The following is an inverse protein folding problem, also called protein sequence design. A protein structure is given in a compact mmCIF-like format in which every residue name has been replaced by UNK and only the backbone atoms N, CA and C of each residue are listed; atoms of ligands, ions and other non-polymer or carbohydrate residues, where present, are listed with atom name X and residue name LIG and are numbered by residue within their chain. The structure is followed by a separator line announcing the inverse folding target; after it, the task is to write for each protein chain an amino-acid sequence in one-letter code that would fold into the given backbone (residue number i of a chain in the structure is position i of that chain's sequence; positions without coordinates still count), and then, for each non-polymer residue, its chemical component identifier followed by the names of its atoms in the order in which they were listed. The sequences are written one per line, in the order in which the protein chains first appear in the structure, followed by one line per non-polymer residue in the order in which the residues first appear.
data_IF_457411495888
#
_entry.id   IF_457411495888
#
_cell.length_a   1.000
_cell.length_b   1.000
_cell.length_c   1.000
_cell.angle_alpha   90.00
_cell.angle_beta   90.00
_cell.angle_gamma   90.00
#
_symmetry.space_group_name_H-M   'P 1'
#
loop_
_entity.id
_entity.type
_entity.pdbx_description
1 polymer ?
#
# COMPACT_ATOMS: atom_id res chain seq x y z
N UNK A 1 -30.48 62.88 -58.88
CA UNK A 1 -29.78 61.91 -58.98
C UNK A 1 -29.15 61.30 -57.91
N UNK A 2 -29.57 60.60 -57.11
CA UNK A 2 -29.05 60.39 -55.76
C UNK A 2 -29.30 58.55 -55.53
N UNK A 3 -28.29 57.90 -55.69
CA UNK A 3 -27.65 56.86 -55.52
C UNK A 3 -27.34 56.14 -53.75
N UNK A 4 -28.59 55.47 -53.24
CA UNK A 4 -27.99 55.68 -51.87
C UNK A 4 -27.54 54.02 -51.76
N UNK A 5 -26.26 54.12 -50.98
CA UNK A 5 -25.49 52.52 -51.23
C UNK A 5 -25.84 52.06 -49.43
N UNK A 6 -26.46 50.72 -49.47
CA UNK A 6 -26.95 50.18 -48.12
C UNK A 6 -25.96 49.58 -48.06
N UNK A 7 -25.37 49.77 -47.02
CA UNK A 7 -24.28 49.04 -46.09
C UNK A 7 -24.59 48.02 -45.30
N UNK A 8 -24.64 46.74 -45.74
CA UNK A 8 -25.02 45.20 -45.48
C UNK A 8 -24.14 45.10 -44.15
N UNK A 9 -24.04 45.37 -43.07
CA UNK A 9 -23.60 44.66 -41.62
C UNK A 9 -23.70 43.85 -42.09
N UNK A 10 -22.98 42.50 -41.92
CA UNK A 10 -23.24 41.58 -41.60
C UNK A 10 -22.51 40.87 -40.13
N UNK A 11 -23.68 40.42 -39.48
CA UNK A 11 -23.30 39.84 -38.45
C UNK A 11 -22.58 38.61 -38.02
N UNK A 12 -20.86 39.00 -38.26
CA UNK A 12 -20.02 37.99 -38.54
C UNK A 12 -20.48 37.29 -36.67
N UNK A 13 -21.02 36.62 -36.04
CA UNK A 13 -21.54 35.87 -34.80
C UNK A 13 -20.09 34.77 -35.16
N UNK A 14 -19.22 34.84 -34.38
CA UNK A 14 -18.35 34.18 -34.21
C UNK A 14 -18.68 32.87 -33.10
N UNK A 15 -19.07 31.76 -33.34
CA UNK A 15 -19.48 30.65 -32.25
C UNK A 15 -18.10 30.76 -31.21
N UNK A 16 -17.85 31.40 -30.02
CA UNK A 16 -16.73 30.60 -29.13
C UNK A 16 -17.81 29.71 -28.48
N UNK A 17 -17.21 28.94 -29.24
CA UNK A 17 -17.17 27.22 -28.66
C UNK A 17 -17.04 27.13 -27.46
N UNK A 18 -17.38 27.51 -26.11
CA UNK A 18 -17.20 26.65 -24.83
C UNK A 18 -16.02 25.33 -25.33
N UNK A 19 -15.00 25.89 -25.15
CA UNK A 19 -14.14 24.45 -24.59
C UNK A 19 -14.68 24.34 -23.52
N UNK A 20 -15.43 23.02 -23.72
CA UNK A 20 -15.94 22.21 -22.14
C UNK A 20 -14.52 21.85 -21.66
N UNK A 21 -14.03 22.54 -20.73
CA UNK A 21 -13.00 22.14 -19.64
C UNK A 21 -13.08 20.90 -19.73
N UNK A 22 -13.01 19.53 -20.33
CA UNK A 22 -12.63 18.50 -19.61
C UNK A 22 -11.47 18.32 -18.60
N UNK A 23 -12.43 18.75 -17.72
CA UNK A 23 -11.59 18.12 -16.05
C UNK A 23 -11.72 16.10 -16.48
N UNK A 24 -10.65 16.75 -16.42
CA UNK A 24 -10.12 15.07 -16.63
C UNK A 24 -10.20 14.72 -15.17
N UNK A 25 -11.40 13.89 -14.33
CA UNK A 25 -11.23 14.03 -13.14
C UNK A 25 -9.76 12.58 -13.12
N UNK A 26 -9.18 13.24 -12.73
CA UNK A 26 -7.89 12.30 -11.85
C UNK A 26 -8.21 11.53 -11.73
N UNK A 27 -8.64 10.39 -11.40
CA UNK A 27 -8.98 9.89 -10.25
C UNK A 27 -7.60 9.62 -9.37
N UNK A 28 -8.16 9.76 -8.54
CA UNK A 28 -7.26 9.66 -7.30
C UNK A 28 -6.73 8.70 -7.30
N UNK A 29 -5.24 8.57 -7.03
CA UNK A 29 -4.31 7.09 -7.31
C UNK A 29 -4.50 6.61 -5.82
N UNK A 30 -5.49 5.38 -5.68
CA UNK A 30 -5.57 4.60 -4.25
C UNK A 30 -4.28 4.82 -3.61
N UNK A 31 -4.45 5.04 -2.62
CA UNK A 31 -3.37 5.68 -1.33
C UNK A 31 -3.05 4.25 -1.09
N UNK A 32 -1.52 4.05 -0.95
CA UNK A 32 -0.74 3.40 -0.13
C UNK A 32 0.71 3.46 0.31
N UNK A 33 0.34 3.27 1.57
CA UNK A 33 1.68 4.08 2.87
C UNK A 33 0.86 3.12 3.78
N UNK A 34 1.92 3.64 4.63
CA UNK A 34 2.25 3.48 6.44
C UNK A 34 1.46 4.65 7.01
N UNK A 35 0.24 4.95 7.95
CA UNK A 35 -0.13 5.83 8.33
C UNK A 35 0.45 6.02 9.74
N UNK A 36 0.69 4.85 10.19
CA UNK A 36 1.19 4.78 11.72
C UNK A 36 1.83 3.62 11.88
N UNK A 37 2.85 3.88 13.06
CA UNK A 37 3.64 2.74 13.50
C UNK A 37 4.20 2.79 14.85
N UNK A 38 3.91 2.05 15.95
CA UNK A 38 4.90 2.28 17.08
C UNK A 38 4.78 0.66 17.43
N UNK A 39 5.87 0.38 18.55
CA UNK A 39 6.15 -0.91 19.04
C UNK A 39 6.03 -0.75 20.53
N UNK A 40 5.56 -1.40 21.68
CA UNK A 40 5.42 -1.87 22.53
C UNK A 40 5.50 -3.19 23.49
N UNK A 41 6.36 -2.70 24.77
CA UNK A 41 7.08 -4.08 25.19
C UNK A 41 5.36 -4.67 26.18
N UNK A 42 5.06 -6.02 25.58
CA UNK A 42 4.09 -7.00 26.06
C UNK A 42 4.65 -8.04 26.75
N UNK A 43 4.98 -8.54 28.10
CA UNK A 43 5.05 -9.77 28.27
C UNK A 43 6.88 -10.19 27.77
N UNK A 44 7.47 -9.23 28.07
CA UNK A 44 8.70 -9.83 27.60
C UNK A 44 8.93 -9.73 26.05
N UNK A 45 8.35 -8.87 25.26
CA UNK A 45 8.23 -9.33 23.54
C UNK A 45 7.73 -7.83 22.95
N UNK A 46 8.64 -7.75 22.38
CA UNK A 46 8.29 -6.22 21.71
C UNK A 46 7.16 -6.19 20.77
N UNK A 47 6.10 -5.70 20.65
CA UNK A 47 5.02 -5.94 19.68
C UNK A 47 4.69 -4.70 18.83
N UNK A 48 5.10 -5.02 17.71
CA UNK A 48 4.88 -3.47 16.07
C UNK A 48 3.49 -3.94 16.51
N UNK A 49 2.65 -2.91 16.17
CA UNK A 49 1.77 -2.16 15.94
C UNK A 49 1.39 -1.33 14.94
N UNK A 50 1.02 -1.22 13.51
CA UNK A 50 0.79 -0.24 12.39
C UNK A 50 -0.45 -0.29 11.67
N UNK A 51 -0.75 0.90 11.39
CA UNK A 51 -2.08 1.44 10.12
C UNK A 51 -1.35 1.35 8.79
N UNK A 52 -2.54 1.09 7.75
CA UNK A 52 -1.29 1.00 6.67
C UNK A 52 -2.56 1.50 5.91
N UNK A 53 -2.26 2.29 4.75
CA UNK A 53 -3.61 2.85 3.80
C UNK A 53 -3.05 1.94 2.58
N UNK A 54 -4.03 0.71 2.70
CA UNK A 54 -4.04 -0.17 1.49
C UNK A 54 -4.88 0.01 0.55
N UNK A 55 -4.68 1.06 -0.50
CA UNK A 55 -5.83 1.00 -1.47
C UNK A 55 -5.54 0.43 -3.17
N UNK A 56 -6.08 0.05 -4.00
CA UNK A 56 -5.75 -1.08 -5.08
C UNK A 56 -6.52 -0.18 -5.92
N UNK A 57 -5.17 -0.34 -6.96
CA UNK A 57 -5.69 -0.48 -8.30
C UNK A 57 -6.79 -0.71 -9.01
N UNK A 58 -7.71 -0.18 -10.00
CA UNK A 58 -8.40 -1.22 -10.40
C UNK A 58 -8.13 -2.59 -11.04
N UNK A 59 -6.97 -2.33 -11.71
CA UNK A 59 -6.01 -3.32 -12.51
C UNK A 59 -6.00 -4.42 -11.21
N UNK A 60 -5.14 -4.28 -9.83
CA UNK A 60 -5.23 -5.37 -8.96
C UNK A 60 -6.60 -5.43 -8.67
N UNK A 61 -7.54 -5.10 -8.55
CA UNK A 61 -9.13 -5.37 -8.59
C UNK A 61 -9.78 -6.44 -9.18
N UNK A 62 -9.57 -5.96 -10.27
CA UNK A 62 -9.80 -6.70 -11.40
C UNK A 62 -9.09 -8.07 -11.51
N UNK A 63 -8.11 -8.17 -11.59
CA UNK A 63 -7.05 -9.50 -11.48
C UNK A 63 -7.80 -10.09 -10.06
N UNK A 64 -7.43 -9.66 -8.74
CA UNK A 64 -8.17 -10.39 -7.65
C UNK A 64 -9.50 -10.88 -8.44
N UNK A 65 -10.27 -10.38 -8.84
CA UNK A 65 -11.76 -10.86 -9.29
C UNK A 65 -12.20 -11.93 -10.15
N UNK A 66 -10.62 -12.00 -11.53
CA UNK A 66 -9.73 -13.08 -11.88
C UNK A 66 -9.32 -14.11 -11.16
N UNK A 67 -9.38 -13.94 -10.02
CA UNK A 67 -8.50 -14.91 -8.94
C UNK A 67 -7.38 -15.14 -8.77
N UNK A 68 -6.59 -13.94 -9.30
CA UNK A 68 -5.29 -13.72 -9.31
C UNK A 68 -5.02 -13.36 -7.71
N UNK A 69 -4.33 -14.01 -6.62
CA UNK A 69 -4.29 -13.47 -5.35
C UNK A 69 -3.13 -12.36 -5.51
N UNK A 70 -3.21 -11.50 -4.45
CA UNK A 70 -2.38 -10.70 -3.84
C UNK A 70 -1.78 -10.56 -2.73
N UNK A 71 0.07 -10.47 -3.05
CA UNK A 71 0.44 -10.63 -1.45
C UNK A 71 1.26 -9.50 -0.71
N UNK A 72 0.96 -8.75 0.47
CA UNK A 72 1.28 -8.07 1.43
C UNK A 72 2.25 -8.50 1.90
N UNK A 73 3.46 -8.17 1.65
CA UNK A 73 4.50 -8.51 2.72
C UNK A 73 4.64 -7.01 3.47
N UNK A 74 5.46 -6.99 4.74
CA UNK A 74 5.70 -6.12 5.80
C UNK A 74 7.06 -6.62 5.75
N UNK A 75 7.99 -5.55 5.78
CA UNK A 75 9.45 -6.00 6.17
C UNK A 75 9.38 -5.17 7.83
N UNK A 76 10.18 -5.60 8.28
CA UNK A 76 10.45 -4.66 10.07
C UNK A 76 11.72 -5.40 10.11
N UNK A 77 13.15 -3.86 10.20
CA UNK A 77 14.17 -4.18 10.77
C UNK A 77 14.36 -3.31 12.02
N UNK A 78 14.96 -3.82 12.70
CA UNK A 78 15.17 -3.31 14.16
C UNK A 78 16.56 -3.07 14.33
N UNK A 79 17.36 -1.75 14.43
CA UNK A 79 19.12 -1.44 14.04
C UNK A 79 19.35 -0.85 15.38
N UNK A 80 20.79 -0.90 15.86
CA UNK A 80 21.32 0.18 17.23
C UNK A 80 22.48 1.11 16.18
N UNK A 81 22.15 2.23 16.05
CA UNK A 81 22.93 3.43 15.51
C UNK A 81 24.53 2.97 16.48
N UNK A 82 25.62 3.15 15.91
CA UNK A 82 26.72 3.38 16.15
C UNK A 82 27.49 4.18 15.98
N UNK A 83 28.60 4.93 16.92
CA UNK A 83 28.65 6.42 16.53
C UNK A 83 29.99 6.45 15.53
N UNK A 84 30.75 5.34 14.93
CA UNK A 84 31.69 5.21 13.89
C UNK A 84 31.88 3.98 13.07
N UNK A 85 30.51 3.67 13.57
CA UNK A 85 30.80 1.99 12.79
C UNK A 85 29.16 1.69 12.34
N UNK A 86 29.07 1.09 11.01
CA UNK A 86 27.41 0.82 10.70
C UNK A 86 26.77 0.19 11.54
N UNK A 87 25.50 0.49 11.54
CA UNK A 87 24.51 0.43 12.35
C UNK A 87 24.61 -1.09 12.53
N UNK A 88 23.86 -1.99 13.52
CA UNK A 88 24.16 -3.15 13.95
C UNK A 88 22.75 -3.46 14.35
N UNK A 89 22.12 -4.49 13.12
CA UNK A 89 21.08 -5.01 12.68
C UNK A 89 20.85 -5.78 14.36
N UNK A 90 19.62 -5.62 14.72
CA UNK A 90 19.13 -6.15 15.81
C UNK A 90 17.92 -7.46 15.61
N UNK A 91 17.04 -7.05 14.75
CA UNK A 91 16.45 -8.26 14.52
C UNK A 91 15.31 -7.42 12.79
N UNK A 92 15.03 -8.71 11.94
CA UNK A 92 14.82 -8.64 11.18
C UNK A 92 13.32 -9.55 10.89
N UNK A 93 12.12 -8.82 10.48
CA UNK A 93 10.96 -9.68 10.69
C UNK A 93 10.25 -9.49 9.64
N UNK A 94 9.67 -10.41 8.71
CA UNK A 94 9.22 -10.35 7.72
C UNK A 94 7.64 -11.27 7.73
N UNK A 95 6.51 -10.47 7.34
CA UNK A 95 5.67 -11.19 7.45
C UNK A 95 4.57 -10.85 5.98
N UNK A 96 4.06 -12.04 5.69
CA UNK A 96 3.38 -12.34 4.50
C UNK A 96 2.02 -12.57 4.47
N UNK A 97 1.26 -11.69 4.21
CA UNK A 97 -0.49 -12.04 3.53
C UNK A 97 -0.90 -12.38 2.48
N UNK A 98 -1.30 -13.39 1.75
CA UNK A 98 -2.09 -13.80 0.88
C UNK A 98 -3.75 -13.16 0.34
N UNK A 99 -4.19 -12.29 -0.23
CA UNK A 99 -5.00 -11.70 -0.25
C UNK A 99 -5.74 -12.66 -1.29
N UNK A 100 -6.48 -13.50 -1.37
CA UNK A 100 -7.37 -14.12 -2.82
C UNK A 100 -9.20 -13.72 -2.63
N UNK A 101 -9.75 -14.47 -3.92
CA UNK A 101 -10.83 -14.08 -4.02
C UNK A 101 -11.78 -16.06 -4.69
N UNK A 102 -12.48 -16.05 -3.24
CA UNK A 102 -13.41 -17.35 -4.20
C UNK A 102 -14.48 -17.08 -4.87
N UNK A 103 -14.07 -17.17 -5.86
CA UNK A 103 -15.48 -17.35 -6.90
C UNK A 103 -17.02 -18.39 -6.18
N UNK A 104 -16.43 -19.62 -5.78
CA UNK A 104 -17.81 -20.45 -5.33
C UNK A 104 -18.09 -19.81 -4.26
N UNK A 105 -17.20 -19.56 -3.26
CA UNK A 105 -17.99 -18.95 -1.95
C UNK A 105 -18.27 -17.83 -2.44
N UNK A 106 -18.03 -16.87 -2.81
CA UNK A 106 -18.06 -15.42 -2.84
C UNK A 106 -17.74 -14.74 -2.05
N UNK A 107 -16.18 -15.17 -1.35
CA UNK A 107 -15.50 -13.99 -0.66
C UNK A 107 -14.39 -14.05 -0.93
N UNK A 108 -14.00 -13.19 -0.05
CA UNK A 108 -12.61 -12.99 0.33
C UNK A 108 -11.95 -13.74 0.97
N UNK A 109 -10.76 -13.74 0.82
CA UNK A 109 -9.98 -14.89 2.14
C UNK A 109 -8.20 -14.41 2.43
N UNK A 110 -8.17 -14.04 3.39
CA UNK A 110 -6.82 -13.64 3.71
C UNK A 110 -5.92 -14.49 4.34
N UNK A 111 -4.90 -14.91 4.10
CA UNK A 111 -3.99 -16.17 4.53
C UNK A 111 -3.13 -15.70 5.25
N UNK A 112 -2.37 -16.07 6.28
CA UNK A 112 -1.22 -15.03 6.85
C UNK A 112 -0.30 -16.30 6.56
N UNK A 113 0.67 -15.96 5.50
CA UNK A 113 1.82 -17.65 5.19
C UNK A 113 2.79 -17.48 6.17
N UNK A 114 3.12 -17.09 7.13
CA UNK A 114 4.00 -17.45 8.09
C UNK A 114 3.24 -18.31 9.48
N UNK A 115 1.97 -17.77 9.85
CA UNK A 115 1.12 -18.53 10.40
C UNK A 115 0.19 -19.70 9.97
N UNK A 116 0.20 -19.56 8.67
CA UNK A 116 -0.74 -20.23 8.06
C UNK A 116 -2.82 -20.10 8.52
N UNK A 117 -3.05 -18.90 9.69
CA UNK A 117 -4.13 -18.72 9.78
C UNK A 117 -4.58 -17.77 8.39
N UNK A 118 -6.04 -18.36 8.70
CA UNK A 118 -7.15 -17.27 7.33
C UNK A 118 -7.81 -17.03 7.97
N UNK A 119 -8.87 -16.20 7.22
CA UNK A 119 -9.84 -15.72 7.60
C UNK A 119 -10.76 -14.96 6.51
N UNK A 120 -12.13 -15.43 6.00
CA UNK A 120 -13.34 -15.06 5.32
C UNK A 120 -13.91 -13.57 5.36
N UNK A 121 -13.93 -13.06 4.46
CA UNK A 121 -14.51 -11.38 4.94
C UNK A 121 -15.46 -11.46 3.52
N UNK A 122 -16.27 -10.55 3.60
CA UNK A 122 -17.85 -10.48 2.91
C UNK A 122 -17.32 -9.72 1.50
N UNK A 123 -16.90 -8.62 2.13
CA UNK A 123 -16.37 -7.51 1.16
C UNK A 123 -14.53 -7.58 0.83
N UNK A 124 -14.20 -6.93 -0.21
CA UNK A 124 -13.28 -6.46 -0.63
C UNK A 124 -12.79 -5.40 0.47
N UNK A 125 -13.38 -4.56 1.11
CA UNK A 125 -13.56 -3.53 1.83
C UNK A 125 -12.92 -4.16 3.25
N UNK A 126 -13.35 -5.07 3.44
CA UNK A 126 -13.33 -5.71 5.05
C UNK A 126 -11.81 -6.72 4.96
N UNK A 127 -11.76 -7.21 4.06
CA UNK A 127 -10.38 -8.00 3.74
C UNK A 127 -9.36 -6.84 3.69
N UNK A 128 -9.20 -5.56 3.16
CA UNK A 128 -8.59 -4.57 3.02
C UNK A 128 -8.17 -4.05 4.34
N UNK A 129 -9.32 -4.00 5.07
CA UNK A 129 -9.42 -3.23 6.24
C UNK A 129 -8.90 -4.06 7.50
N UNK A 130 -8.94 -5.58 7.44
CA UNK A 130 -8.23 -6.23 8.43
C UNK A 130 -6.79 -6.50 8.16
N UNK A 131 -6.43 -6.29 6.82
CA UNK A 131 -4.81 -6.11 6.42
C UNK A 131 -4.28 -5.54 6.91
N UNK A 132 -4.93 -3.90 7.19
CA UNK A 132 -4.51 -2.42 7.08
C UNK A 132 -3.99 -2.74 8.50
N UNK A 133 -4.19 -3.26 9.69
CA UNK A 133 -4.70 -3.24 11.07
C UNK A 133 -3.72 -4.18 11.41
N UNK A 134 -2.80 -4.28 11.62
CA UNK A 134 -1.54 -4.73 11.94
C UNK A 134 -1.75 -4.64 13.82
N UNK A 135 -1.76 -5.67 14.51
CA UNK A 135 -2.03 -5.61 16.13
C UNK A 135 -1.17 -6.43 16.75
N UNK A 136 -0.64 -6.21 17.84
CA UNK A 136 0.25 -7.13 18.34
C UNK A 136 1.38 -7.89 17.86
N UNK A 137 1.90 -7.71 16.93
CA UNK A 137 2.54 -8.65 16.05
C UNK A 137 4.27 -8.49 16.63
N UNK A 138 4.25 -10.09 17.41
CA UNK A 138 5.66 -10.13 17.96
C UNK A 138 6.64 -10.07 17.27
N UNK A 139 7.58 -9.03 17.81
CA UNK A 139 9.03 -8.87 16.66
C UNK A 139 10.04 -9.26 17.40
N UNK A 140 10.45 -9.11 18.73
CA UNK A 140 11.48 -9.47 19.30
C UNK A 140 11.79 -9.56 20.81
N UNK A 141 12.71 -10.20 21.19
CA UNK A 141 12.40 -10.58 22.45
C UNK A 141 13.14 -8.96 23.24
N UNK A 142 12.42 -8.83 24.40
CA UNK A 142 12.91 -7.61 25.11
C UNK A 142 14.53 -7.85 25.69
N UNK A 143 14.62 -9.05 25.92
CA UNK A 143 16.61 -9.24 26.85
C UNK A 143 17.39 -8.69 25.62
N UNK A 144 17.12 -8.99 23.90
CA UNK A 144 17.61 -8.31 22.99
C UNK A 144 18.00 -7.01 22.93
N UNK A 145 17.43 -6.00 24.13
CA UNK A 145 17.47 -4.73 24.07
C UNK A 145 18.24 -4.40 25.09
N UNK A 146 19.12 -3.50 24.78
CA UNK A 146 19.79 -2.78 25.89
C UNK A 146 19.06 -1.81 27.09
N UNK A 147 18.48 -1.45 28.00
CA UNK A 147 18.21 -0.52 28.42
C UNK A 147 18.60 0.53 28.72
N UNK A 148 18.09 2.15 28.04
CA UNK A 148 18.76 2.98 27.92
C UNK A 148 19.37 3.45 26.63
N UNK A 149 19.72 2.94 25.89
CA UNK A 149 19.77 2.82 24.56
C UNK A 149 19.05 3.10 23.44
N UNK A 150 19.33 4.20 22.44
CA UNK A 150 18.40 4.19 21.36
C UNK A 150 18.53 3.44 20.23
N UNK A 151 17.55 2.76 20.18
CA UNK A 151 17.31 1.84 18.78
C UNK A 151 16.43 2.35 17.39
N UNK A 152 16.67 2.02 16.09
CA UNK A 152 15.78 2.65 15.03
C UNK A 152 14.86 1.38 14.75
N UNK A 153 14.16 1.54 14.75
CA UNK A 153 12.81 0.71 13.73
C UNK A 153 12.30 1.25 12.50
N UNK A 154 12.29 0.48 11.31
CA UNK A 154 12.34 0.68 10.44
C UNK A 154 11.02 -0.56 9.49
N UNK A 155 9.86 -0.12 9.10
CA UNK A 155 8.88 -0.60 8.40
C UNK A 155 8.19 -0.11 7.03
N UNK A 156 8.06 -1.19 6.33
CA UNK A 156 7.88 -1.36 4.63
C UNK A 156 6.94 -2.06 4.44
N UNK A 157 5.94 -1.72 3.32
CA UNK A 157 5.23 -2.32 3.15
C UNK A 157 5.05 -2.45 1.33
N UNK A 158 5.02 -3.82 1.04
CA UNK A 158 5.02 -3.92 -0.23
C UNK A 158 3.88 -5.01 -0.57
N UNK A 159 3.28 -4.71 -1.58
CA UNK A 159 2.18 -5.50 -2.63
C UNK A 159 2.10 -6.07 -3.90
N UNK A 160 1.89 -7.05 -3.64
CA UNK A 160 2.81 -7.59 -5.05
C UNK A 160 1.01 -8.52 -5.56
N UNK A 161 1.78 -9.36 -6.87
CA UNK A 161 0.78 -9.95 -7.24
C UNK A 161 1.47 -11.43 -6.72
N UNK A 162 0.79 -12.27 -6.10
CA UNK A 162 1.15 -13.14 -5.41
C UNK A 162 1.71 -15.21 -6.49
N UNK A 163 1.89 -15.66 -6.13
CA UNK A 163 1.99 -16.82 -6.84
C UNK A 163 2.37 -17.00 -8.36
N UNK A 164 2.99 -15.89 -9.06
CA UNK A 164 3.99 -16.07 -10.12
C UNK A 164 5.13 -16.11 -9.98
N UNK A 165 5.53 -17.30 -10.82
CA UNK A 165 7.22 -17.53 -11.34
C UNK A 165 7.70 -15.95 -11.30
N UNK A 166 9.28 -15.65 -10.81
CA UNK A 166 10.20 -14.62 -10.71
C UNK A 166 9.99 -14.44 -12.87
N UNK A 167 10.02 -15.84 -13.12
CA UNK A 167 10.84 -15.58 -14.66
C UNK A 167 9.32 -14.89 -15.16
N UNK A 168 7.71 -15.30 -15.16
CA UNK A 168 6.91 -14.27 -15.38
C UNK A 168 6.40 -13.39 -15.05
N UNK A 169 6.68 -12.62 -13.90
CA UNK A 169 6.89 -11.51 -13.80
C UNK A 169 7.57 -10.43 -14.14
N UNK A 170 8.60 -10.86 -14.73
CA UNK A 170 9.87 -10.09 -15.68
C UNK A 170 8.50 -9.58 -17.05
N UNK A 171 7.94 -10.28 -17.63
CA UNK A 171 7.50 -10.24 -18.93
C UNK A 171 5.92 -9.37 -18.82
N UNK A 172 5.44 -9.96 -17.69
CA UNK A 172 3.90 -8.77 -17.03
C UNK A 172 4.44 -7.59 -16.94
N UNK A 173 4.36 -6.51 -17.69
CA UNK A 173 4.41 -4.89 -17.08
C UNK A 173 4.41 -4.72 -15.78
N UNK A 174 5.29 -5.10 -14.88
CA UNK A 174 5.52 -5.45 -13.29
C UNK A 174 5.16 -4.24 -12.91
N UNK A 175 5.65 -2.89 -13.10
CA UNK A 175 5.30 -1.70 -12.27
C UNK A 175 3.90 -0.98 -11.83
N UNK A 176 3.12 -1.58 -12.96
CA UNK A 176 1.50 -1.45 -12.23
C UNK A 176 1.09 -2.38 -11.34
N UNK A 177 1.35 -3.23 -10.53
CA UNK A 177 1.31 -4.49 -10.20
C UNK A 177 1.76 -4.49 -8.75
N UNK A 178 3.04 -3.32 -9.10
CA UNK A 178 3.54 -3.91 -7.53
C UNK A 178 3.70 -2.26 -7.13
N UNK A 179 3.40 -2.30 -5.40
CA UNK A 179 2.98 -0.91 -5.09
C UNK A 179 4.34 -1.51 -3.69
N UNK A 180 5.34 -0.09 -2.99
CA UNK A 180 5.63 -0.64 -2.29
C UNK A 180 6.26 1.10 -1.58
N UNK A 181 6.17 1.22 -0.30
CA UNK A 181 6.08 2.41 0.80
C UNK A 181 7.04 2.74 0.46
N UNK A 182 7.85 3.89 1.00
CA UNK A 182 9.35 4.32 1.69
C UNK A 182 9.05 3.76 2.94
N UNK A 183 10.15 3.41 3.20
CA UNK A 183 10.81 3.18 5.11
C UNK A 183 10.16 4.38 6.25
N UNK A 184 9.51 3.88 6.88
CA UNK A 184 8.66 4.69 7.77
C UNK A 184 9.37 4.13 8.86
N UNK A 185 10.65 5.09 9.40
CA UNK A 185 11.29 4.93 10.44
C UNK A 185 11.02 5.66 11.81
N UNK A 186 11.61 5.17 12.61
CA UNK A 186 11.35 5.67 14.28
C UNK A 186 12.23 5.13 15.63
N UNK A 187 12.62 6.06 16.11
CA UNK A 187 13.47 5.85 17.46
C UNK A 187 12.56 5.36 18.40
N UNK A 188 13.13 4.18 19.30
CA UNK A 188 12.71 3.60 20.68
C UNK A 188 13.88 3.56 21.76
N UNK A 189 13.34 3.61 23.01
CA UNK A 189 14.31 3.17 23.57
C UNK A 189 13.31 2.62 24.81
N UNK A 190 14.10 1.14 25.16
CA UNK A 190 13.82 0.41 26.11
C UNK A 190 13.72 0.69 27.80
#
# INVERSE_FOLDING_TARGET
MRRTLRCLTRWMVLPWLAVAALAHAQAEEPRFGIRNAFVEPRGGVWQLNAILELGLSRAAENALAEGVPLTLILDTEVSRGRRFLPDEDVAELQQRWQLGYDGLAQRYVVVNQNSGAQAAYASLGEALDALARIRELPLLDESLLQAGRRYEVSLRATLEIGGLPEAVKVLLFWREWSRVTDWYTWSVRP
#
